data_IF_895356490522
#
_entry.id   IF_895356490522
#
_cell.length_a   1.000
_cell.length_b   1.000
_cell.length_c   1.000
_cell.angle_alpha   90.00
_cell.angle_beta   90.00
_cell.angle_gamma   90.00
#
_symmetry.space_group_name_H-M   'P 1'
#
loop_
_entity.id
_entity.type
_entity.pdbx_description
1 polymer ?
#
# COMPACT_ATOMS: atom_id res chain seq x y z
N UNK A 1 -22.92 -0.06 6.83
CA UNK A 1 -21.39 -0.68 7.44
C UNK A 1 -19.98 0.19 6.77
N UNK A 2 -19.49 0.85 7.41
CA UNK A 2 -18.06 1.52 6.91
C UNK A 2 -17.00 0.38 6.63
N UNK A 3 -16.83 -0.50 5.23
CA UNK A 3 -16.28 -1.47 5.21
C UNK A 3 -14.78 -1.16 5.30
N UNK A 4 -13.85 -0.80 6.38
CA UNK A 4 -12.45 -0.26 6.60
C UNK A 4 -11.89 -1.41 5.48
N UNK A 5 -10.94 -0.63 4.89
CA UNK A 5 -10.24 -0.87 3.90
C UNK A 5 -9.04 -0.97 4.82
N UNK A 6 -7.79 -2.56 5.24
CA UNK A 6 -6.59 -2.50 5.67
C UNK A 6 -5.78 -2.20 4.32
N UNK A 7 -4.77 -1.45 4.64
CA UNK A 7 -3.74 -1.17 3.50
C UNK A 7 -2.66 -1.52 3.83
N UNK A 8 -1.91 -1.58 3.46
CA UNK A 8 -0.46 -2.09 4.42
C UNK A 8 0.58 -1.19 3.13
N UNK A 9 1.25 -0.59 3.54
CA UNK A 9 2.77 0.26 2.96
C UNK A 9 3.79 -0.33 3.27
N UNK A 10 4.66 -1.51 2.37
CA UNK A 10 6.30 -1.82 2.59
C UNK A 10 6.57 -1.05 1.68
N UNK A 11 8.24 -1.19 2.20
CA UNK A 11 9.20 -0.72 1.10
C UNK A 11 10.29 -2.32 1.11
N UNK A 12 10.98 -2.00 -0.37
CA UNK A 12 11.08 -3.52 -0.49
C UNK A 12 12.78 -2.49 -0.76
N UNK A 13 14.27 -3.23 -0.82
CA UNK A 13 15.12 -3.21 -1.72
C UNK A 13 15.62 -4.27 -2.04
N UNK A 14 15.50 -4.36 -3.59
CA UNK A 14 15.13 -5.29 -4.82
C UNK A 14 16.97 -5.39 -4.90
N UNK A 15 17.31 -3.96 -4.96
CA UNK A 15 18.94 -4.77 -5.63
C UNK A 15 19.73 -3.11 -4.33
N UNK A 16 20.83 -3.34 -4.23
CA UNK A 16 21.50 -2.98 -2.95
C UNK A 16 21.75 -1.31 -3.52
N UNK A 17 20.96 -0.82 -2.45
CA UNK A 17 20.46 0.94 -2.34
C UNK A 17 19.39 1.47 -3.67
N UNK A 18 18.56 0.19 -3.93
CA UNK A 18 17.44 0.36 -4.79
C UNK A 18 16.17 0.67 -4.46
N UNK A 19 15.29 1.19 -3.71
CA UNK A 19 14.25 0.86 -2.86
C UNK A 19 13.09 1.08 -3.81
N UNK A 20 11.94 0.34 -3.51
CA UNK A 20 10.84 0.52 -4.09
C UNK A 20 9.70 0.47 -2.84
N UNK A 21 8.75 1.57 -3.28
CA UNK A 21 7.45 1.13 -2.24
C UNK A 21 6.37 0.25 -2.81
N UNK A 22 5.38 -0.25 -2.24
CA UNK A 22 4.31 -1.11 -2.62
C UNK A 22 3.13 -0.66 -1.59
N UNK A 23 2.26 -0.48 -2.20
CA UNK A 23 1.38 -0.31 -1.39
C UNK A 23 0.12 -1.46 -1.90
N UNK A 24 -0.57 -2.53 -0.85
CA UNK A 24 -1.38 -3.66 -0.66
C UNK A 24 -2.51 -3.78 0.30
N UNK A 25 -3.33 -4.00 -0.40
CA UNK A 25 -4.94 -4.20 0.24
C UNK A 25 -5.08 -5.58 0.68
N UNK A 26 -5.99 -5.64 1.64
CA UNK A 26 -5.73 -7.15 2.42
C UNK A 26 -7.50 -7.25 1.80
N UNK A 27 -7.54 -8.61 0.97
CA UNK A 27 -8.71 -9.10 0.10
C UNK A 27 -9.14 -9.96 1.33
N UNK A 28 -9.95 -9.66 1.87
CA UNK A 28 -11.21 -11.42 2.38
C UNK A 28 -11.37 -12.52 0.77
N UNK A 29 -10.31 -13.62 1.63
CA UNK A 29 -10.49 -14.70 1.25
C UNK A 29 -12.18 -15.13 1.21
N UNK A 30 -12.75 -16.26 0.42
CA UNK A 30 -13.79 -16.57 0.35
C UNK A 30 -14.65 -16.96 1.36
N UNK A 31 -15.80 -17.05 1.58
CA UNK A 31 -16.27 -17.27 3.01
C UNK A 31 -15.77 -19.25 3.19
N UNK A 32 -14.96 -18.89 4.35
CA UNK A 32 -14.59 -20.52 5.15
C UNK A 32 -13.03 -20.57 4.54
N UNK A 33 -12.60 -19.62 3.84
CA UNK A 33 -10.88 -19.86 3.60
C UNK A 33 -10.04 -18.46 5.15
N UNK A 34 -9.58 -18.52 6.08
CA UNK A 34 -9.29 -17.78 6.85
C UNK A 34 -8.01 -17.03 6.10
N UNK A 35 -7.24 -17.36 5.08
CA UNK A 35 -6.41 -16.96 4.17
C UNK A 35 -6.69 -15.31 4.22
N UNK A 36 -6.19 -14.85 4.91
CA UNK A 36 -6.54 -12.94 4.48
C UNK A 36 -5.47 -12.86 3.04
N UNK A 37 -5.01 -12.46 2.14
CA UNK A 37 -4.17 -12.39 1.20
C UNK A 37 -4.29 -10.97 1.36
N UNK A 38 -2.88 -10.16 0.78
CA UNK A 38 -2.56 -9.25 0.14
C UNK A 38 -2.12 -8.61 -0.84
N UNK A 39 -3.07 -8.27 -1.73
CA UNK A 39 -3.05 -7.69 -3.65
C UNK A 39 -2.07 -6.22 -3.39
N UNK A 40 -1.60 -6.21 -4.75
CA UNK A 40 -0.76 -5.00 -4.32
C UNK A 40 -1.91 -4.11 -5.29
N UNK A 41 -1.72 -3.00 -4.43
CA UNK A 41 -2.76 -1.33 -5.00
C UNK A 41 -2.15 -0.95 -6.01
N UNK A 42 -0.87 -0.41 -5.79
CA UNK A 42 -0.30 0.32 -6.39
C UNK A 42 1.56 0.42 -5.74
N UNK A 43 2.66 0.50 -6.59
CA UNK A 43 3.95 0.53 -6.60
C UNK A 43 4.33 1.83 -7.23
N UNK A 44 5.83 1.89 -6.67
CA UNK A 44 7.30 2.35 -7.55
C UNK A 44 7.19 1.70 -8.66
N UNK A 45 7.45 2.73 -9.65
CA UNK A 45 8.21 1.98 -10.95
C UNK A 45 9.17 2.28 -11.22
N UNK A 46 10.23 3.38 -10.51
CA UNK A 46 11.56 3.97 -10.53
C UNK A 46 12.12 3.34 -8.99
N UNK A 47 13.23 2.87 -8.89
CA UNK A 47 14.12 3.40 -7.29
C UNK A 47 13.98 4.39 -7.21
N UNK A 48 13.91 4.09 -5.40
CA UNK A 48 14.67 5.74 -4.85
C UNK A 48 16.01 5.10 -4.06
N UNK A 49 17.05 6.14 -3.90
CA UNK A 49 17.80 6.23 -3.21
C UNK A 49 17.85 5.39 -2.07
N UNK A 50 17.00 5.95 -1.21
CA UNK A 50 16.98 5.75 0.13
C UNK A 50 15.48 5.12 0.73
N UNK A 51 15.73 4.25 1.42
CA UNK A 51 14.77 3.30 2.43
C UNK A 51 13.35 4.50 2.89
N UNK A 52 13.82 5.97 3.44
CA UNK A 52 12.95 7.00 3.84
C UNK A 52 12.59 7.59 3.11
N UNK A 53 13.33 7.66 1.53
CA UNK A 53 12.73 8.36 0.18
C UNK A 53 11.20 7.55 -0.13
N UNK A 54 11.49 6.22 -0.41
CA UNK A 54 10.42 5.67 -0.22
C UNK A 54 9.27 5.23 0.12
N UNK A 55 9.47 5.22 1.08
CA UNK A 55 8.26 5.45 2.40
C UNK A 55 7.74 6.31 2.32
N UNK A 56 8.32 7.68 2.26
CA UNK A 56 7.29 9.19 2.14
C UNK A 56 6.76 9.40 1.14
N UNK A 57 7.41 8.59 0.07
CA UNK A 57 6.43 8.84 -1.39
C UNK A 57 5.03 7.97 -1.72
N UNK A 58 5.91 6.58 -0.88
CA UNK A 58 4.62 5.75 -0.65
C UNK A 58 3.25 6.42 0.19
N UNK A 59 3.63 6.49 1.50
CA UNK A 59 2.92 7.62 2.21
C UNK A 59 2.06 8.35 1.56
N UNK A 60 2.64 9.49 1.19
CA UNK A 60 1.78 10.77 0.25
C UNK A 60 1.21 10.27 -0.98
N UNK A 61 0.88 9.20 -1.93
CA UNK A 61 0.02 8.35 -2.37
C UNK A 61 -0.73 7.64 -1.54
N UNK A 62 -0.44 7.16 -0.91
CA UNK A 62 -1.56 6.68 0.59
C UNK A 62 -2.59 7.67 0.74
N UNK A 63 -2.04 8.72 1.06
CA UNK A 63 -2.63 9.95 1.84
C UNK A 63 -3.74 10.85 0.55
N UNK A 64 -2.82 10.14 -0.89
CA UNK A 64 -3.71 11.16 -2.17
C UNK A 64 -4.85 10.04 -2.13
N UNK A 65 -5.00 9.06 -2.19
CA UNK A 65 -5.43 8.11 -2.48
C UNK A 65 -6.77 7.89 -1.83
N UNK A 66 -6.99 8.06 -0.09
CA UNK A 66 -7.76 8.06 0.81
C UNK A 66 -7.96 9.27 1.73
N UNK A 67 -7.06 9.79 1.34
CA UNK A 67 -7.53 11.40 2.07
C UNK A 67 -6.36 11.52 3.23
N UNK A 68 -6.86 12.52 4.06
CA UNK A 68 -6.04 12.52 5.30
C UNK A 68 -6.62 11.74 6.21
N UNK A 69 -7.90 11.56 6.36
CA UNK A 69 -9.15 10.72 6.94
C UNK A 69 -9.56 8.87 7.07
N UNK A 70 -8.65 8.26 5.49
CA UNK A 70 -8.65 7.43 5.01
C UNK A 70 -10.39 6.86 4.43
N UNK A 71 -11.05 8.05 4.58
CA UNK A 71 -12.38 7.78 3.69
C UNK A 71 -11.84 7.57 2.31
N UNK A 72 -12.10 6.89 1.47
CA UNK A 72 -11.99 6.26 0.28
C UNK A 72 -13.84 7.33 -0.19
N UNK A 73 -13.54 8.38 -0.62
CA UNK A 73 -15.24 8.85 -1.17
C UNK A 73 -15.33 8.26 -2.10
N UNK A 74 -16.03 7.13 -2.36
CA UNK A 74 -17.37 6.69 -2.86
C UNK A 74 -18.79 7.15 -2.55
N UNK A 75 -19.10 8.46 -3.88
CA UNK A 75 -20.34 8.43 -3.49
C UNK A 75 -20.94 7.96 -4.48
#
# INVERSE_FOLDING_TARGET
MHTQRNIALTVHELEKGEFYWVLMEAVAGEPGDASHFYEPLEAALEPYASYSNALVAGVAVMRRLFGPDGNSGYL
#
